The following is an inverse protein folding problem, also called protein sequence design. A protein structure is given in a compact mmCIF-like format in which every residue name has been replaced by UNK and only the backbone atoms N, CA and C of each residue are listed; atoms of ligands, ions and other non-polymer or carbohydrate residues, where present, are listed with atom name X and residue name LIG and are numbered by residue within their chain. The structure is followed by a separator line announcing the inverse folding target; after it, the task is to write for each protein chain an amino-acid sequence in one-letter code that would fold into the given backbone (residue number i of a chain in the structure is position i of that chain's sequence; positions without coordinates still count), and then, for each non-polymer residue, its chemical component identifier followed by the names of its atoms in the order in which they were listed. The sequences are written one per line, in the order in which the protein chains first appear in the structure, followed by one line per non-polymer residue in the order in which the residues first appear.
data_IF_961160592944
#
_entry.id   IF_961160592944
#
_cell.length_a   1.000
_cell.length_b   1.000
_cell.length_c   1.000
_cell.angle_alpha   90.00
_cell.angle_beta   90.00
_cell.angle_gamma   90.00
#
_symmetry.space_group_name_H-M   'P 1'
#
loop_
_entity.id
_entity.type
_entity.pdbx_description
1 polymer ?
#
# COMPACT_ATOMS: atom_id res chain seq x y z
N UNK A 1 -68.27 -7.00 2.86
CA UNK A 1 -69.19 -6.89 1.95
C UNK A 1 -68.69 -7.24 0.47
N UNK A 2 -67.94 -8.62 0.11
CA UNK A 2 -68.03 -8.93 -1.09
C UNK A 2 -66.74 -8.72 -1.94
N UNK A 3 -65.73 -9.94 -1.67
CA UNK A 3 -65.72 -11.28 -2.76
C UNK A 3 -65.68 -11.09 -4.13
N UNK A 4 -65.04 -10.77 -4.48
CA UNK A 4 -64.48 -12.78 -5.40
C UNK A 4 -62.88 -12.69 -5.87
N UNK A 5 -62.80 -13.25 -6.55
CA UNK A 5 -61.50 -15.12 -6.92
C UNK A 5 -61.18 -14.76 -8.43
N UNK A 6 -59.69 -14.97 -8.26
CA UNK A 6 -59.20 -16.58 -8.51
C UNK A 6 -59.00 -16.43 -10.52
N UNK A 7 -58.39 -16.34 -11.17
CA UNK A 7 -58.13 -17.47 -12.05
C UNK A 7 -56.29 -17.94 -12.11
N UNK A 8 -55.98 -19.21 -12.22
CA UNK A 8 -54.59 -19.60 -12.42
C UNK A 8 -54.92 -20.86 -13.20
N UNK A 9 -54.12 -21.53 -13.57
CA UNK A 9 -52.82 -21.28 -14.56
C UNK A 9 -53.05 -21.90 -15.73
N UNK A 10 -52.30 -21.57 -17.21
CA UNK A 10 -52.36 -22.35 -18.34
C UNK A 10 -50.84 -22.32 -18.50
N UNK A 11 -49.86 -23.55 -18.94
CA UNK A 11 -49.24 -23.99 -19.74
C UNK A 11 -47.84 -23.48 -19.54
N UNK A 12 -46.95 -24.41 -18.97
CA UNK A 12 -45.79 -25.14 -19.74
C UNK A 12 -45.56 -24.51 -21.20
N UNK A 13 -44.45 -24.28 -21.72
CA UNK A 13 -43.93 -24.30 -23.23
C UNK A 13 -42.42 -23.86 -22.90
N UNK A 14 -41.65 -24.55 -23.18
CA UNK A 14 -40.55 -24.51 -23.48
C UNK A 14 -39.95 -24.02 -24.67
N UNK A 15 -39.48 -23.11 -24.94
CA UNK A 15 -37.91 -22.64 -26.16
C UNK A 15 -37.21 -22.19 -25.40
N UNK A 16 -36.31 -22.32 -25.96
CA UNK A 16 -35.05 -22.67 -26.14
C UNK A 16 -34.41 -21.88 -27.41
N UNK A 17 -34.73 -20.27 -27.08
CA UNK A 17 -33.87 -19.84 -28.28
C UNK A 17 -32.67 -18.71 -27.80
N UNK A 18 -31.31 -18.81 -27.48
CA UNK A 18 -30.42 -18.12 -28.39
C UNK A 18 -30.07 -16.79 -28.36
N UNK A 19 -29.17 -16.21 -27.09
CA UNK A 19 -28.48 -15.39 -27.20
C UNK A 19 -28.04 -14.73 -28.42
N UNK A 20 -28.60 -12.55 -28.45
CA UNK A 20 -27.94 -12.44 -29.95
C UNK A 20 -26.49 -12.06 -29.52
N UNK A 21 -25.90 -12.91 -30.66
CA UNK A 21 -24.54 -13.21 -30.95
C UNK A 21 -24.31 -11.45 -31.40
N UNK A 22 -23.07 -10.68 -31.31
CA UNK A 22 -22.42 -9.77 -31.81
C UNK A 22 -22.10 -8.33 -31.84
N UNK A 23 -21.94 -7.44 -31.16
CA UNK A 23 -21.42 -6.90 -31.79
C UNK A 23 -19.34 -6.24 -30.96
N UNK A 24 -18.07 -7.09 -32.16
CA UNK A 24 -17.48 -6.09 -32.21
C UNK A 24 -16.47 -5.33 -31.39
N UNK A 25 -15.34 -6.84 -30.90
CA UNK A 25 -14.27 -6.43 -30.54
C UNK A 25 -12.91 -7.14 -31.08
N UNK A 26 -12.15 -6.47 -31.58
CA UNK A 26 -10.89 -7.16 -32.54
C UNK A 26 -10.29 -8.43 -32.00
N UNK A 27 -10.53 -9.36 -32.46
CA UNK A 27 -9.91 -10.41 -31.70
C UNK A 27 -8.50 -10.52 -32.17
N UNK A 28 -7.32 -9.64 -30.88
CA UNK A 28 -6.27 -10.35 -31.08
C UNK A 28 -5.69 -12.12 -31.09
N UNK A 29 -5.95 -12.38 -31.87
CA UNK A 29 -5.19 -14.44 -31.81
C UNK A 29 -3.88 -14.01 -31.44
N UNK A 30 -3.40 -14.35 -30.39
CA UNK A 30 -2.46 -15.05 -29.85
C UNK A 30 -2.52 -16.18 -30.10
N UNK A 31 -1.78 -16.60 -31.09
CA UNK A 31 -1.41 -18.16 -31.63
C UNK A 31 -0.77 -18.80 -30.27
N UNK A 32 -1.48 -20.06 -29.31
CA UNK A 32 -1.09 -20.49 -28.64
C UNK A 32 -0.58 -21.75 -29.59
N UNK A 33 0.25 -22.11 -29.67
CA UNK A 33 1.29 -22.92 -29.74
C UNK A 33 2.73 -23.15 -29.21
N UNK A 34 2.59 -23.12 -27.98
CA UNK A 34 3.71 -23.33 -27.38
C UNK A 34 3.78 -24.79 -26.88
N UNK A 35 4.65 -25.88 -27.25
CA UNK A 35 4.63 -27.27 -27.24
C UNK A 35 5.21 -27.12 -26.13
N UNK A 36 4.89 -27.67 -24.81
CA UNK A 36 5.49 -27.83 -23.74
C UNK A 36 6.02 -29.58 -23.39
N UNK A 37 7.45 -29.51 -24.10
CA UNK A 37 8.45 -30.58 -23.81
C UNK A 37 9.84 -29.68 -23.47
N UNK A 38 9.87 -29.11 -22.40
CA UNK A 38 11.20 -28.92 -21.77
C UNK A 38 11.20 -28.70 -20.33
N UNK A 39 10.48 -28.83 -18.86
CA UNK A 39 10.04 -28.66 -18.09
C UNK A 39 11.55 -29.42 -17.01
N UNK A 40 11.62 -30.31 -17.48
CA UNK A 40 12.54 -31.53 -16.54
C UNK A 40 14.22 -30.90 -16.75
N UNK A 41 14.30 -30.81 -17.97
CA UNK A 41 15.56 -30.31 -18.42
C UNK A 41 16.06 -28.80 -17.66
N UNK A 42 14.98 -27.90 -17.68
CA UNK A 42 15.22 -26.45 -17.10
C UNK A 42 15.36 -26.66 -15.64
N UNK A 43 14.42 -27.63 -14.79
CA UNK A 43 14.98 -28.46 -13.35
C UNK A 43 16.25 -29.13 -13.32
N UNK A 44 17.04 -29.93 -14.07
CA UNK A 44 18.28 -29.98 -14.44
C UNK A 44 19.30 -28.76 -14.18
N UNK A 45 19.17 -28.00 -15.52
CA UNK A 45 19.98 -26.96 -15.60
C UNK A 45 20.08 -26.59 -14.20
N UNK A 46 19.12 -26.37 -13.77
CA UNK A 46 18.91 -25.34 -12.36
C UNK A 46 19.18 -26.01 -11.65
N UNK A 47 19.35 -27.49 -11.36
CA UNK A 47 20.30 -27.97 -10.22
C UNK A 47 21.64 -28.23 -10.08
N UNK A 48 21.88 -28.55 -11.30
CA UNK A 48 23.58 -28.20 -11.87
C UNK A 48 24.35 -26.78 -11.92
N UNK A 49 23.38 -25.73 -12.52
CA UNK A 49 23.86 -24.46 -12.04
C UNK A 49 24.05 -24.03 -10.19
N UNK A 50 22.87 -25.07 -9.51
CA UNK A 50 23.25 -24.67 -7.90
C UNK A 50 24.51 -25.83 -7.54
N UNK A 51 24.41 -26.54 -8.47
CA UNK A 51 25.87 -27.30 -7.65
C UNK A 51 27.17 -26.55 -8.07
N UNK A 52 26.94 -26.06 -9.22
CA UNK A 52 27.91 -25.33 -9.72
C UNK A 52 28.69 -23.93 -9.52
N UNK A 53 27.24 -23.25 -9.41
CA UNK A 53 27.51 -22.29 -8.07
C UNK A 53 27.17 -22.25 -6.75
N UNK A 54 27.31 -23.36 -5.99
CA UNK A 54 27.42 -23.21 -4.46
C UNK A 54 28.29 -22.46 -4.07
N UNK A 55 27.90 -21.45 -3.31
CA UNK A 55 29.34 -20.64 -2.89
C UNK A 55 30.48 -21.43 -1.93
N UNK A 56 31.19 -21.78 -2.27
CA UNK A 56 32.45 -22.12 -2.07
C UNK A 56 32.53 -21.59 -0.39
N UNK A 57 32.13 -22.33 0.71
CA UNK A 57 31.89 -22.23 1.92
C UNK A 57 33.05 -21.10 2.14
N UNK A 58 32.46 -19.90 2.42
CA UNK A 58 33.33 -18.72 2.38
C UNK A 58 33.94 -18.69 3.54
N UNK A 59 35.55 -18.31 3.50
CA UNK A 59 35.97 -17.73 4.98
C UNK A 59 35.25 -16.65 5.61
N UNK A 60 34.86 -16.01 6.82
CA UNK A 60 34.03 -15.47 7.62
C UNK A 60 34.13 -14.16 6.69
N UNK A 61 35.35 -13.43 6.00
CA UNK A 61 35.59 -12.40 5.67
C UNK A 61 35.14 -12.07 4.44
N UNK A 62 34.22 -12.19 3.75
CA UNK A 62 33.58 -12.04 2.29
C UNK A 62 32.04 -12.05 2.13
N UNK A 63 31.03 -12.44 3.37
CA UNK A 63 29.97 -12.04 3.69
C UNK A 63 29.63 -10.48 3.12
N UNK A 64 29.21 -10.55 1.95
CA UNK A 64 28.67 -8.94 1.65
C UNK A 64 26.98 -8.38 2.82
N UNK A 65 27.37 -7.32 3.32
CA UNK A 65 26.69 -6.92 4.32
C UNK A 65 25.49 -7.20 4.08
N UNK A 66 24.52 -7.59 3.92
CA UNK A 66 22.76 -7.76 4.00
C UNK A 66 22.48 -6.40 5.21
N UNK A 67 21.65 -5.73 4.82
CA UNK A 67 21.49 -4.67 5.83
C UNK A 67 20.17 -5.33 6.52
N UNK A 68 20.18 -4.91 8.18
CA UNK A 68 19.41 -5.41 9.00
C UNK A 68 18.07 -5.52 8.90
N UNK A 69 17.48 -7.11 8.82
CA UNK A 69 15.76 -7.53 8.33
C UNK A 69 15.47 -7.08 9.55
N UNK A 70 14.22 -6.12 9.52
CA UNK A 70 12.93 -5.83 10.56
C UNK A 70 12.34 -7.39 11.09
N UNK A 71 12.04 -7.14 12.27
CA UNK A 71 10.78 -8.12 12.49
C UNK A 71 9.66 -8.12 11.48
N UNK A 72 9.01 -9.36 11.34
CA UNK A 72 7.36 -9.53 9.95
C UNK A 72 6.96 -10.43 11.06
N UNK A 73 5.52 -10.50 10.05
CA UNK A 73 4.41 -11.61 10.81
C UNK A 73 4.73 -12.19 9.95
N UNK A 74 4.96 -13.58 10.25
CA UNK A 74 5.40 -14.99 9.88
C UNK A 74 4.19 -14.90 8.60
N UNK A 75 4.34 -15.31 7.60
CA UNK A 75 3.10 -15.14 6.28
C UNK A 75 2.26 -14.09 5.84
N UNK A 76 3.44 -12.75 6.38
CA UNK A 76 2.70 -11.91 5.55
C UNK A 76 3.46 -11.44 4.57
N UNK A 77 3.27 -10.30 3.35
CA UNK A 77 3.55 -9.53 2.58
C UNK A 77 3.94 -8.27 2.80
N UNK A 78 4.17 -8.16 4.44
CA UNK A 78 4.78 -6.56 5.19
C UNK A 78 5.97 -6.62 4.12
N UNK A 79 7.08 -7.11 4.12
CA UNK A 79 8.59 -6.92 3.64
C UNK A 79 8.35 -5.77 2.60
N UNK A 80 7.47 -6.61 1.30
CA UNK A 80 7.11 -6.16 0.06
C UNK A 80 6.60 -4.93 0.34
N UNK A 81 5.77 -4.61 0.61
CA UNK A 81 4.96 -3.83 1.08
C UNK A 81 5.86 -2.54 1.30
N UNK A 82 6.21 -2.56 2.52
CA UNK A 82 7.44 -1.71 2.85
C UNK A 82 8.31 -1.03 1.84
N UNK A 83 9.10 -2.01 1.10
CA UNK A 83 9.78 -1.92 -0.11
C UNK A 83 9.12 -0.90 -1.04
N UNK A 84 8.00 -0.93 -1.05
CA UNK A 84 7.59 0.01 -2.39
C UNK A 84 6.96 0.88 -1.55
N UNK A 85 6.62 0.91 -0.44
CA UNK A 85 6.60 2.28 0.23
C UNK A 85 7.63 3.07 0.44
N UNK A 86 8.97 2.63 0.43
CA UNK A 86 10.08 3.36 0.87
C UNK A 86 10.56 3.62 -0.57
N UNK A 87 10.69 3.05 -1.72
CA UNK A 87 11.19 3.14 -2.93
C UNK A 87 9.94 4.49 -3.40
N UNK A 88 8.77 4.47 -3.59
CA UNK A 88 7.75 5.22 -3.78
C UNK A 88 8.09 6.93 -2.54
N UNK A 89 8.16 6.52 -1.48
CA UNK A 89 8.69 7.86 -0.88
C UNK A 89 9.51 8.69 -1.22
N UNK A 90 10.93 7.99 -1.26
CA UNK A 90 12.39 8.46 -2.07
C UNK A 90 11.79 9.53 -2.94
N UNK A 91 11.33 9.49 -4.23
CA UNK A 91 11.36 10.03 -4.97
C UNK A 91 10.13 11.57 -4.55
N UNK A 92 9.25 10.99 -3.92
CA UNK A 92 7.99 11.77 -3.99
C UNK A 92 8.60 13.07 -2.64
N UNK A 93 9.09 12.37 -1.99
CA UNK A 93 9.67 13.67 -0.54
C UNK A 93 10.40 14.68 -1.62
N UNK A 94 11.56 14.65 -2.33
CA UNK A 94 11.91 15.37 -3.32
C UNK A 94 11.29 16.41 -4.07
N UNK A 95 9.96 15.96 -4.26
CA UNK A 95 9.03 16.96 -5.20
C UNK A 95 9.04 18.29 -3.94
N UNK A 96 8.61 18.41 -2.80
CA UNK A 96 8.80 19.68 -2.32
C UNK A 96 9.27 20.50 -1.85
N UNK A 97 10.82 19.72 -1.45
CA UNK A 97 12.02 20.46 -1.34
C UNK A 97 12.57 21.15 -2.45
N UNK A 98 12.18 20.66 -3.80
CA UNK A 98 12.15 21.31 -5.43
C UNK A 98 11.28 22.52 -5.28
N UNK A 99 10.31 22.44 -4.90
CA UNK A 99 9.41 22.94 -5.45
C UNK A 99 9.30 24.21 -4.26
N UNK A 100 9.86 23.93 -2.74
CA UNK A 100 10.31 24.90 -1.47
C UNK A 100 11.79 25.65 -2.13
N UNK A 101 12.94 25.40 -2.74
CA UNK A 101 13.71 25.63 -3.05
C UNK A 101 13.55 27.03 -4.62
N UNK A 102 12.71 26.71 -5.35
CA UNK A 102 12.30 27.30 -6.16
C UNK A 102 10.95 28.42 -6.00
N UNK A 103 10.42 28.61 -4.60
CA UNK A 103 9.53 29.47 -4.31
C UNK A 103 7.99 28.89 -4.71
N UNK A 104 8.13 27.63 -5.24
CA UNK A 104 6.97 27.52 -6.09
C UNK A 104 5.56 27.19 -5.38
N UNK A 105 4.79 26.95 -6.05
CA UNK A 105 3.00 26.19 -5.06
C UNK A 105 3.23 25.24 -5.15
N UNK A 106 2.86 24.38 -4.23
CA UNK A 106 2.27 23.06 -4.37
C UNK A 106 1.32 22.80 -3.91
N UNK A 107 0.78 22.02 -5.30
CA UNK A 107 -0.48 20.97 -5.70
C UNK A 107 -1.19 20.33 -3.84
N UNK A 108 -2.21 20.92 -3.71
CA UNK A 108 -2.60 20.18 -2.67
C UNK A 108 -2.97 18.33 -2.73
N UNK A 109 -3.21 17.88 -3.75
CA UNK A 109 -3.38 16.49 -4.32
C UNK A 109 -2.02 16.27 -3.95
N UNK A 110 -0.89 16.54 -4.18
CA UNK A 110 0.21 16.17 -4.16
C UNK A 110 0.68 15.69 -2.79
N UNK A 111 0.50 17.02 -1.89
CA UNK A 111 0.87 17.30 -0.33
C UNK A 111 0.06 16.18 0.41
N UNK A 112 -1.47 15.94 -0.22
CA UNK A 112 -2.05 15.11 0.42
C UNK A 112 -1.93 13.32 0.09
N UNK A 113 -0.74 13.03 -1.15
CA UNK A 113 -0.53 11.65 -1.42
C UNK A 113 0.86 11.68 -0.96
N UNK A 114 1.46 12.46 -0.87
CA UNK A 114 2.95 12.65 0.28
C UNK A 114 2.58 12.13 1.66
N UNK A 115 1.37 12.92 2.48
CA UNK A 115 1.19 12.43 3.82
C UNK A 115 0.98 11.14 4.12
N UNK A 116 0.15 10.94 3.05
CA UNK A 116 -0.65 9.49 3.20
C UNK A 116 -0.10 7.97 2.97
N UNK A 117 1.37 8.45 1.81
CA UNK A 117 2.01 7.48 1.37
C UNK A 117 3.16 7.24 2.64
N UNK A 118 3.70 8.62 3.38
CA UNK A 118 4.55 8.72 4.61
C UNK A 118 3.56 8.02 5.82
N UNK A 119 2.57 8.27 5.95
CA UNK A 119 1.71 7.75 7.06
C UNK A 119 1.38 5.82 7.05
N UNK A 120 1.51 5.46 5.79
CA UNK A 120 1.62 4.13 5.40
C UNK A 120 3.17 3.45 5.65
N UNK A 121 4.39 4.24 5.51
CA UNK A 121 5.40 3.83 5.65
C UNK A 121 5.65 3.96 7.39
N UNK A 122 5.34 4.96 8.14
CA UNK A 122 5.50 4.65 9.27
C UNK A 122 4.11 3.88 10.51
N UNK A 123 3.22 2.98 9.68
CA UNK A 123 2.32 2.53 9.89
C UNK A 123 3.15 0.37 9.91
N UNK A 124 3.99 0.69 9.19
CA UNK A 124 4.79 -0.20 8.69
C UNK A 124 5.78 -0.49 9.91
N UNK A 125 6.47 0.43 9.92
CA UNK A 125 8.14 0.20 10.41
C UNK A 125 7.63 -0.06 12.13
N UNK A 126 6.14 1.20 12.50
CA UNK A 126 5.86 1.23 14.26
C UNK A 126 5.11 -0.45 14.14
N UNK A 127 4.58 -1.20 13.27
CA UNK A 127 4.21 -2.85 13.47
C UNK A 127 5.47 -3.73 13.78
N UNK A 128 6.24 -3.65 12.78
CA UNK A 128 7.44 -4.05 12.94
C UNK A 128 8.08 -3.50 14.29
N UNK A 129 8.48 -1.95 14.77
CA UNK A 129 8.71 -1.95 15.96
C UNK A 129 8.25 -2.93 17.29
N UNK A 130 6.89 -2.58 16.96
CA UNK A 130 6.37 -3.21 18.56
C UNK A 130 6.18 -5.05 18.52
N UNK A 131 6.41 -5.69 16.93
CA UNK A 131 6.48 -6.90 17.11
C UNK A 131 8.13 -7.32 17.67
N UNK A 132 8.73 -6.66 17.72
CA UNK A 132 10.24 -6.90 18.24
C UNK A 132 10.10 -6.15 19.30
N UNK A 133 9.87 -5.48 20.34
CA UNK A 133 10.07 -5.06 21.47
C UNK A 133 9.12 -5.77 22.45
N UNK A 134 7.58 -5.94 21.71
CA UNK A 134 6.63 -6.32 22.92
C UNK A 134 5.94 -7.87 21.93
N UNK A 135 6.62 -8.94 22.55
CA UNK A 135 6.60 -10.21 21.83
C UNK A 135 4.88 -11.34 22.67
N UNK A 136 4.83 -11.39 21.43
CA UNK A 136 3.17 -11.86 21.52
C UNK A 136 2.47 -12.89 23.01
N UNK A 137 4.01 -13.89 22.81
CA UNK A 137 3.88 -14.74 23.67
C UNK A 137 4.08 -14.26 25.01
N UNK A 138 4.96 -13.65 25.46
CA UNK A 138 5.24 -12.61 27.02
C UNK A 138 3.58 -11.76 27.17
N UNK A 139 3.54 -10.97 26.52
CA UNK A 139 2.87 -9.59 26.72
C UNK A 139 1.23 -10.21 25.71
N UNK A 140 0.34 -10.65 26.00
CA UNK A 140 -0.70 -10.44 25.17
C UNK A 140 -1.41 -9.38 24.96
N UNK A 141 -1.83 -9.26 25.94
CA UNK A 141 -3.02 -7.59 26.34
C UNK A 141 -2.06 -6.58 26.06
N UNK A 142 -1.25 -6.42 26.29
CA UNK A 142 0.19 -5.09 25.71
C UNK A 142 0.44 -4.63 24.71
N UNK A 143 0.83 -5.87 23.84
CA UNK A 143 0.60 -6.45 22.41
C UNK A 143 -0.24 -6.15 21.36
N UNK A 144 -1.72 -6.55 21.76
CA UNK A 144 -3.17 -6.31 21.26
C UNK A 144 -3.21 -4.72 21.79
N UNK A 145 -3.34 -4.26 22.67
CA UNK A 145 -3.40 -2.40 22.88
C UNK A 145 -2.48 -1.61 22.08
N UNK A 146 -1.02 -1.77 22.20
CA UNK A 146 -0.29 -1.46 20.96
C UNK A 146 -0.36 -1.31 19.88
N UNK A 147 -0.92 -2.60 19.15
CA UNK A 147 -1.66 -2.39 17.86
C UNK A 147 -2.73 -1.75 17.45
N UNK A 148 -3.74 -1.75 18.56
CA UNK A 148 -5.13 -1.13 18.47
C UNK A 148 -4.97 0.55 18.28
N UNK A 149 -4.16 1.22 19.58
CA UNK A 149 -3.71 2.42 19.65
C UNK A 149 -3.29 2.44 18.22
N UNK A 150 -2.14 1.92 17.50
CA UNK A 150 -1.57 2.21 16.30
C UNK A 150 -2.67 2.32 15.37
N UNK A 151 -3.65 1.43 15.30
CA UNK A 151 -4.46 1.31 14.14
C UNK A 151 -5.28 2.67 14.74
N UNK A 152 -5.81 2.90 15.69
CA UNK A 152 -6.62 4.06 15.79
C UNK A 152 -5.90 5.61 15.78
N UNK A 153 -4.25 5.52 16.01
CA UNK A 153 -3.38 6.32 15.43
C UNK A 153 -3.45 6.87 14.23
N UNK A 154 -3.11 5.96 13.42
CA UNK A 154 -3.06 6.12 12.39
C UNK A 154 -4.60 6.94 11.23
N UNK A 155 -5.35 5.80 11.89
CA UNK A 155 -7.32 6.47 11.56
C UNK A 155 -7.15 8.24 11.79
N UNK A 156 -6.73 8.69 12.91
CA UNK A 156 -6.93 9.75 13.78
C UNK A 156 -6.48 10.54 12.58
N UNK A 157 -4.32 9.99 12.28
CA UNK A 157 -3.72 11.01 11.57
C UNK A 157 -4.40 10.92 9.76
N UNK A 158 -4.76 9.82 9.48
CA UNK A 158 -5.51 10.43 8.16
C UNK A 158 -6.93 10.97 8.05
N UNK A 159 -7.56 11.52 9.14
CA UNK A 159 -8.41 12.36 9.21
C UNK A 159 -7.41 13.35 9.51
N UNK A 160 -6.38 13.66 10.31
CA UNK A 160 -6.39 15.34 10.45
C UNK A 160 -5.96 15.48 8.90
N UNK A 161 -4.75 14.53 8.42
CA UNK A 161 -4.34 15.20 6.65
C UNK A 161 -5.66 15.55 6.04
N UNK A 162 -6.67 14.72 5.93
CA UNK A 162 -7.99 15.53 5.51
C UNK A 162 -8.22 16.96 5.74
N UNK A 163 -8.49 17.04 6.97
CA UNK A 163 -8.50 18.42 7.86
C UNK A 163 -7.32 19.72 7.17
N UNK A 164 -6.37 19.06 7.47
CA UNK A 164 -5.40 20.12 6.64
C UNK A 164 -5.40 20.43 5.47
N UNK A 165 -5.95 19.49 4.47
CA UNK A 165 -6.02 19.69 3.05
C UNK A 165 -6.78 20.21 2.23
N UNK A 166 -8.16 20.43 3.27
CA UNK A 166 -9.76 21.14 2.75
C UNK A 166 -9.66 21.86 4.17
N UNK A 167 -9.16 22.66 4.70
CA UNK A 167 -9.74 23.76 5.67
C UNK A 167 -8.06 24.70 5.73
N UNK A 168 -6.94 24.04 5.58
CA UNK A 168 -5.87 24.72 5.82
C UNK A 168 -4.94 24.72 4.46
N UNK A 169 -3.94 25.33 4.39
CA UNK A 169 -3.11 25.30 3.00
C UNK A 169 -2.08 23.58 3.20
N UNK A 170 -2.86 22.59 3.35
CA UNK A 170 -1.60 21.71 3.19
C UNK A 170 -0.90 21.04 4.27
N UNK A 171 -0.08 20.11 4.29
CA UNK A 171 0.87 19.27 5.40
C UNK A 171 1.77 19.63 5.02
N UNK A 172 2.51 20.11 3.71
CA UNK A 172 4.46 20.91 4.12
C UNK A 172 3.74 22.22 4.10
N UNK A 173 2.95 23.04 3.93
CA UNK A 173 2.82 24.54 4.48
C UNK A 173 2.75 24.47 6.06
N UNK A 174 2.31 23.78 6.76
CA UNK A 174 2.11 23.69 7.99
C UNK A 174 3.55 23.75 8.33
N UNK A 175 4.56 22.54 8.03
CA UNK A 175 5.82 22.47 8.19
C UNK A 175 6.64 22.87 8.17
N UNK A 176 6.29 23.84 7.06
CA UNK A 176 7.69 25.07 6.65
C UNK A 176 6.70 26.45 7.68
N UNK A 177 5.72 26.85 7.98
CA UNK A 177 5.48 27.62 9.51
C UNK A 177 5.87 27.20 10.41
N UNK A 178 6.26 25.61 10.52
CA UNK A 178 6.29 25.65 11.81
C UNK A 178 7.84 25.70 12.21
N UNK A 179 8.85 25.69 10.84
CA UNK A 179 10.22 26.00 10.79
C UNK A 179 10.47 27.45 10.37
N UNK A 180 10.02 28.65 10.16
CA UNK A 180 9.70 29.56 9.96
C UNK A 180 9.13 30.59 11.41
N UNK A 181 9.81 30.51 12.22
CA UNK A 181 9.88 31.23 13.45
C UNK A 181 9.82 32.67 13.48
N UNK A 182 8.27 33.18 12.77
CA UNK A 182 8.42 34.66 12.70
C UNK A 182 7.23 35.07 13.24
N UNK A 183 7.69 35.14 14.66
CA UNK A 183 6.77 35.85 15.82
C UNK A 183 6.34 37.00 15.80
N UNK A 184 6.12 37.45 15.09
CA UNK A 184 5.94 38.82 14.90
C UNK A 184 4.32 39.67 14.93
N UNK A 185 3.50 38.28 14.33
CA UNK A 185 1.92 39.11 14.20
C UNK A 185 1.00 37.86 14.22
N UNK A 186 0.82 37.27 15.17
CA UNK A 186 -0.05 36.14 15.73
C UNK A 186 -1.25 36.53 16.15
N UNK A 187 -2.38 37.02 15.05
CA UNK A 187 -3.79 37.56 15.14
C UNK A 187 -4.38 36.00 14.64
N UNK A 188 -4.37 35.20 16.03
CA UNK A 188 -5.02 33.86 15.75
C UNK A 188 -6.39 34.31 16.49
N UNK A 189 -6.79 35.10 16.82
CA UNK A 189 -7.90 35.34 17.80
C UNK A 189 -8.92 36.43 17.50
N UNK A 190 -8.50 37.48 16.12
CA UNK A 190 -8.93 38.81 15.53
C UNK A 190 -9.74 38.46 14.44
N UNK A 191 -11.14 39.00 15.08
CA UNK A 191 -11.68 39.10 14.03
C UNK A 191 -12.11 40.25 13.56
N UNK A 192 -11.91 40.58 11.78
CA UNK A 192 -12.56 41.42 11.03
C UNK A 192 -12.41 40.33 9.44
#
# INVERSE_FOLDING_TARGET
MLLFPGLKPVLNASTVIVNPVRAVFPRLAFSTKRSFHNINRLNVENEVNDIANKPKEASPSEQMYKPPEFSQFEGSYQKDYERIAKYTLIPLTMVPFYASFTGGVINPLLDASLSSVFLIYLQYGFTSCIIDYIPKEKYPRWHKLALYSLYGGSMLSLYGIYELETKDNGFVDLIRKLWNENDDHLYIFGRN
#
